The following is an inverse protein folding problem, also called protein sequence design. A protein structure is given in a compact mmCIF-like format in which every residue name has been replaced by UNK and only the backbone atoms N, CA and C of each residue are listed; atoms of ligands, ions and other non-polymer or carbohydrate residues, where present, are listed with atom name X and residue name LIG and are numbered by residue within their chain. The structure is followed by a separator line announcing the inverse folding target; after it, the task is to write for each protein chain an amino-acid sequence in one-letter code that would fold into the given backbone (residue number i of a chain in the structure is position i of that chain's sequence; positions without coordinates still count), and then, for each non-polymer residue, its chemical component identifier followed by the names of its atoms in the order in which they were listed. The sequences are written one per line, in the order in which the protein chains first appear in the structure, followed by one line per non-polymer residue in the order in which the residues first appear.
data_IF_312452686987
#
_entry.id   IF_312452686987
#
_cell.length_a   1.000
_cell.length_b   1.000
_cell.length_c   1.000
_cell.angle_alpha   90.00
_cell.angle_beta   90.00
_cell.angle_gamma   90.00
#
_symmetry.space_group_name_H-M   'P 1'
#
loop_
_entity.id
_entity.type
_entity.pdbx_description
1 polymer ?
#
# COMPACT_ATOMS: atom_id res chain seq x y z
N UNK A 1 2.56 -8.92 1.99
CA UNK A 1 1.27 -8.41 1.65
C UNK A 1 1.38 -7.35 0.59
N UNK A 2 2.53 -7.12 -0.21
CA UNK A 2 2.79 -5.91 -0.86
C UNK A 2 3.36 -7.13 -1.80
N UNK A 3 3.51 -7.00 -3.49
CA UNK A 3 4.17 -7.09 -4.60
C UNK A 3 5.60 -7.01 -4.29
N UNK A 4 6.36 -7.54 -4.31
CA UNK A 4 7.94 -7.15 -4.57
C UNK A 4 8.02 -7.03 -6.28
N UNK A 5 7.66 -6.90 -6.50
CA UNK A 5 8.02 -7.21 -8.35
C UNK A 5 7.69 -5.65 -8.62
N UNK A 6 6.26 -5.21 -8.08
CA UNK A 6 5.79 -4.16 -8.59
C UNK A 6 6.11 -2.67 -7.52
N UNK A 7 6.10 -3.38 -6.25
CA UNK A 7 7.13 -2.11 -5.22
C UNK A 7 8.57 -1.50 -6.23
N UNK A 8 9.19 -3.02 -6.10
CA UNK A 8 10.55 -2.73 -7.29
C UNK A 8 10.63 -1.59 -8.23
N UNK A 9 9.42 -1.84 -9.41
CA UNK A 9 9.03 -0.96 -10.46
C UNK A 9 8.94 0.36 -9.80
N UNK A 10 8.15 0.36 -8.66
CA UNK A 10 8.03 1.97 -8.13
C UNK A 10 8.70 2.53 -7.61
N UNK A 11 10.06 1.80 -6.87
CA UNK A 11 10.67 2.58 -6.10
C UNK A 11 12.09 3.26 -7.08
N UNK A 12 12.44 2.51 -8.65
CA UNK A 12 12.94 2.78 -9.60
C UNK A 12 12.02 4.07 -10.30
N UNK A 13 10.63 4.12 -10.25
CA UNK A 13 10.47 5.29 -10.91
C UNK A 13 9.83 6.44 -9.66
N UNK A 14 10.28 6.32 -8.71
CA UNK A 14 10.24 7.18 -7.45
C UNK A 14 11.56 7.55 -7.60
N UNK A 15 13.08 7.26 -7.66
CA UNK A 15 14.17 7.33 -7.52
C UNK A 15 14.34 8.42 -9.00
N UNK A 16 13.73 8.29 -10.01
CA UNK A 16 14.08 8.73 -11.10
C UNK A 16 13.22 10.36 -11.37
N UNK A 17 12.54 9.97 -10.67
CA UNK A 17 11.45 11.84 -10.34
C UNK A 17 12.45 12.53 -9.18
N UNK A 18 13.61 12.17 -8.80
CA UNK A 18 14.69 12.46 -8.11
C UNK A 18 14.30 12.45 -6.43
N UNK A 19 13.14 11.54 -5.66
CA UNK A 19 12.94 10.98 -4.24
C UNK A 19 14.17 10.29 -3.96
N UNK A 20 14.05 10.17 -2.71
CA UNK A 20 14.85 9.79 -1.81
C UNK A 20 14.09 8.42 -1.66
N UNK A 21 14.62 7.25 -1.52
CA UNK A 21 13.61 6.31 -1.82
C UNK A 21 14.08 5.40 -0.48
N UNK A 22 13.62 4.64 0.56
CA UNK A 22 13.44 3.90 1.17
C UNK A 22 12.90 2.39 0.68
N UNK A 23 13.63 1.28 0.70
CA UNK A 23 13.15 0.11 0.32
C UNK A 23 12.80 -1.21 1.33
N UNK A 24 11.59 -1.22 1.12
CA UNK A 24 11.21 -2.45 2.15
C UNK A 24 10.03 -1.59 3.97
N UNK A 25 10.48 -1.73 4.80
CA UNK A 25 9.55 -1.37 5.88
C UNK A 25 8.29 -1.49 6.45
N UNK A 26 8.05 -1.88 7.25
CA UNK A 26 6.60 -2.29 7.93
C UNK A 26 5.70 -0.92 8.13
N UNK A 27 4.84 -0.86 7.47
CA UNK A 27 3.56 -0.08 7.72
C UNK A 27 2.77 -0.21 9.05
N UNK A 28 2.09 0.61 9.79
CA UNK A 28 1.37 0.47 10.73
C UNK A 28 0.27 0.98 10.52
N UNK A 29 -1.21 0.42 9.83
CA UNK A 29 -2.02 1.15 9.73
C UNK A 29 -3.01 0.88 11.14
N UNK A 30 -3.36 1.98 11.72
CA UNK A 30 -4.31 2.89 12.47
C UNK A 30 -5.33 3.56 12.35
N UNK A 31 -6.45 3.52 13.20
CA UNK A 31 -7.90 3.66 12.47
C UNK A 31 -7.94 5.22 12.68
N UNK A 32 -7.16 6.06 13.30
CA UNK A 32 -7.76 7.58 13.05
C UNK A 32 -9.18 7.57 13.30
N UNK A 33 -9.33 9.19 13.75
CA UNK A 33 -9.11 10.24 12.45
C UNK A 33 -7.83 11.03 13.39
N UNK A 34 -8.37 10.61 14.61
CA UNK A 34 -6.60 11.20 15.58
C UNK A 34 -5.53 10.60 15.51
N UNK A 35 -4.23 11.36 15.73
CA UNK A 35 -3.20 10.99 15.69
C UNK A 35 -2.92 10.33 16.90
N UNK A 36 -1.52 9.83 16.94
CA UNK A 36 -1.31 8.26 18.19
C UNK A 36 -0.69 9.77 18.83
N UNK A 37 -0.82 9.01 20.21
CA UNK A 37 -0.13 9.16 21.47
C UNK A 37 1.32 9.08 21.48
N UNK A 38 2.24 9.90 22.30
CA UNK A 38 3.66 9.45 22.18
C UNK A 38 3.76 8.06 22.72
N UNK A 39 3.06 7.86 23.49
CA UNK A 39 3.30 6.54 24.03
C UNK A 39 2.45 5.52 23.21
N UNK A 40 1.76 5.86 22.78
CA UNK A 40 1.36 4.68 21.10
C UNK A 40 2.15 4.69 20.12
N UNK A 41 2.87 6.29 19.50
CA UNK A 41 3.62 6.19 18.31
C UNK A 41 5.37 5.33 19.04
N UNK A 42 5.81 5.42 20.39
CA UNK A 42 7.08 4.88 21.21
C UNK A 42 6.77 3.30 21.49
N UNK A 43 5.40 3.16 21.62
CA UNK A 43 5.31 1.44 21.07
C UNK A 43 5.35 0.58 20.04
N UNK A 44 4.66 1.41 18.86
CA UNK A 44 4.79 0.98 17.75
C UNK A 44 6.01 0.65 16.57
N UNK A 45 6.87 1.82 17.30
CA UNK A 45 8.43 2.02 16.64
C UNK A 45 9.30 1.53 17.47
N UNK A 46 9.58 1.61 18.53
CA UNK A 46 10.29 0.00 19.66
C UNK A 46 9.93 -1.16 20.13
N UNK A 47 8.55 -1.38 20.28
CA UNK A 47 7.92 -3.00 20.04
C UNK A 47 7.55 -3.00 19.20
N UNK A 48 6.72 -2.86 18.17
CA UNK A 48 6.19 -3.51 17.24
C UNK A 48 7.56 -3.71 15.61
N UNK A 49 8.35 -2.66 16.21
CA UNK A 49 9.69 -1.91 14.62
C UNK A 49 8.53 -2.06 13.52
N UNK A 50 7.80 -1.10 13.78
CA UNK A 50 7.16 -0.11 12.65
C UNK A 50 7.93 0.76 12.09
N UNK A 51 8.38 1.04 11.08
CA UNK A 51 9.13 2.59 10.24
C UNK A 51 8.39 3.41 9.77
N UNK A 52 6.64 2.88 9.40
CA UNK A 52 5.56 4.52 8.88
C UNK A 52 4.70 3.92 9.67
N UNK A 53 3.49 4.58 9.61
CA UNK A 53 2.11 4.71 9.99
C UNK A 53 1.25 5.28 9.33
N UNK A 54 0.20 5.06 8.78
CA UNK A 54 -1.21 6.04 8.46
C UNK A 54 -2.24 4.83 8.64
N UNK A 55 -3.38 5.77 7.57
CA UNK A 55 -4.81 5.33 8.23
C UNK A 55 -5.71 4.29 7.10
N UNK A 56 -4.76 3.90 5.80
CA UNK A 56 -5.34 3.62 4.74
C UNK A 56 -5.31 2.09 3.83
N UNK A 57 -3.73 1.80 3.96
CA UNK A 57 -3.40 1.32 3.17
C UNK A 57 -3.96 -0.34 3.90
N UNK A 58 -5.12 -0.53 5.30
CA UNK A 58 -5.75 -1.67 5.59
C UNK A 58 -6.96 -0.94 5.48
N UNK A 59 -8.23 -1.70 5.14
CA UNK A 59 -7.75 -3.28 4.49
C UNK A 59 -7.40 -2.95 3.11
N UNK A 60 -6.76 -2.07 2.43
CA UNK A 60 -6.88 -1.79 0.75
C UNK A 60 -6.19 -3.17 0.50
N UNK A 61 -4.77 -3.57 0.99
CA UNK A 61 -3.82 -4.27 0.51
C UNK A 61 -4.27 -6.07 0.47
N UNK A 62 -5.21 -5.80 1.55
CA UNK A 62 -6.20 -6.85 1.69
C UNK A 62 -6.75 -7.42 0.86
N UNK A 63 -7.87 -6.51 0.33
CA UNK A 63 -8.80 -6.48 -0.73
C UNK A 63 -8.16 -6.52 -1.71
N UNK A 64 -7.29 -6.28 -2.34
CA UNK A 64 -6.57 -6.20 -3.59
C UNK A 64 -5.97 -7.54 -3.43
N UNK A 65 -5.63 -7.89 -2.59
CA UNK A 65 -4.97 -9.42 -2.72
C UNK A 65 -6.28 -10.21 -3.01
N UNK A 66 -7.55 -10.14 -2.90
CA UNK A 66 -8.51 -11.11 -2.88
C UNK A 66 -9.16 -10.51 -4.22
N UNK A 67 -8.67 -9.54 -4.94
CA UNK A 67 -8.86 -9.02 -6.06
C UNK A 67 -7.74 -9.19 -7.45
N UNK A 68 -6.85 -10.40 -6.44
CA UNK A 68 -5.85 -11.00 -7.77
C UNK A 68 -4.81 -9.89 -8.26
N UNK A 69 -4.89 -8.73 -7.74
CA UNK A 69 -3.93 -7.64 -7.49
C UNK A 69 -2.53 -7.30 -7.51
N UNK A 70 -1.26 -7.00 -8.20
CA UNK A 70 -0.07 -6.75 -7.67
C UNK A 70 -0.62 -5.50 -7.02
N UNK A 71 -0.46 -5.41 -5.38
CA UNK A 71 -0.77 -4.17 -4.74
C UNK A 71 1.07 -3.62 -4.29
N UNK A 72 1.03 -2.69 -4.65
CA UNK A 72 1.89 -2.06 -3.56
C UNK A 72 2.08 -0.04 -3.39
N UNK A 73 2.54 -0.40 -1.75
CA UNK A 73 1.93 0.94 -1.13
C UNK A 73 3.20 1.69 -1.61
N UNK A 74 3.45 3.02 -1.71
CA UNK A 74 4.43 4.13 -1.83
C UNK A 74 4.40 5.46 -0.67
N UNK A 75 4.66 4.79 0.50
CA UNK A 75 4.33 5.72 1.46
C UNK A 75 5.58 7.24 1.78
N UNK A 76 4.59 8.02 1.72
CA UNK A 76 5.42 9.54 1.31
C UNK A 76 5.38 10.21 2.82
N UNK A 77 6.34 10.25 3.54
CA UNK A 77 7.26 10.92 4.74
C UNK A 77 6.55 12.47 4.63
N UNK A 78 5.11 12.36 5.78
CA UNK A 78 4.99 14.19 6.33
C UNK A 78 5.53 14.18 7.02
N UNK A 79 6.17 13.38 8.19
CA UNK A 79 6.32 14.57 9.59
C UNK A 79 6.74 13.06 10.06
N UNK A 80 7.22 13.20 10.96
CA UNK A 80 7.45 12.19 12.29
C UNK A 80 6.83 11.29 13.29
N UNK A 81 5.80 11.42 13.11
CA UNK A 81 4.33 11.44 14.19
C UNK A 81 4.84 11.85 15.45
N UNK A 82 4.04 11.00 16.56
CA UNK A 82 4.72 11.96 17.58
C UNK A 82 5.24 12.07 18.86
N UNK A 83 6.30 10.58 18.20
CA UNK A 83 7.41 10.56 19.32
C UNK A 83 8.87 11.40 18.81
N UNK A 84 8.67 12.07 17.81
CA UNK A 84 9.91 13.02 17.71
C UNK A 84 9.33 14.46 18.68
N UNK A 85 10.79 14.62 19.45
CA UNK A 85 10.39 15.54 20.40
C UNK A 85 10.07 17.10 19.36
N UNK A 86 10.36 17.47 18.29
CA UNK A 86 10.04 18.37 17.49
C UNK A 86 8.23 18.96 17.34
N UNK A 87 7.65 17.36 17.56
CA UNK A 87 6.38 17.06 16.90
C UNK A 87 5.34 18.25 17.55
N UNK A 88 5.58 19.04 17.99
CA UNK A 88 4.74 20.08 18.96
C UNK A 88 5.10 21.62 18.26
N UNK A 89 6.11 21.91 17.40
CA UNK A 89 6.59 22.75 16.95
C UNK A 89 6.71 22.62 15.25
N UNK A 90 6.11 21.68 14.66
CA UNK A 90 6.01 21.62 12.83
C UNK A 90 5.04 22.70 12.58
N UNK A 91 5.71 23.68 12.04
CA UNK A 91 5.19 24.65 11.39
C UNK A 91 3.92 23.93 10.00
N UNK A 92 2.68 24.54 10.27
CA UNK A 92 1.77 23.88 9.51
C UNK A 92 2.27 24.21 8.00
N UNK A 93 2.98 25.22 7.80
CA UNK A 93 3.57 25.69 6.41
C UNK A 93 4.70 24.48 6.27
N UNK A 94 5.68 24.20 6.68
CA UNK A 94 6.38 23.30 6.13
C UNK A 94 5.80 22.01 6.19
N UNK A 95 4.54 21.41 6.78
CA UNK A 95 4.03 20.57 6.43
C UNK A 95 3.32 20.13 5.01
N UNK A 96 2.54 21.59 4.94
CA UNK A 96 2.13 21.73 3.28
C UNK A 96 3.10 21.83 2.37
N UNK A 97 4.05 22.40 2.79
CA UNK A 97 5.27 22.23 1.68
C UNK A 97 5.83 20.87 1.78
N UNK A 98 6.12 19.99 2.70
CA UNK A 98 6.89 18.82 2.09
C UNK A 98 5.50 17.85 1.68
N UNK A 99 3.95 18.39 1.86
CA UNK A 99 2.72 17.71 1.12
C UNK A 99 2.73 17.77 -0.41
N UNK A 100 3.19 19.06 -0.83
CA UNK A 100 3.13 19.57 -1.87
C UNK A 100 4.07 18.98 -2.48
N UNK A 101 5.62 18.77 -2.10
CA UNK A 101 6.62 18.50 -3.12
C UNK A 101 6.68 17.06 -3.13
N UNK A 102 5.91 16.16 -2.12
CA UNK A 102 5.86 14.41 -2.38
C UNK A 102 4.84 14.51 -3.20
N UNK A 103 4.05 15.33 -3.48
CA UNK A 103 2.82 15.15 -4.59
C UNK A 103 3.35 14.82 -5.66
N UNK A 104 4.18 16.43 -5.77
CA UNK A 104 4.90 16.26 -7.81
C UNK A 104 5.84 14.91 -7.91
N UNK A 105 6.35 14.76 -6.93
CA UNK A 105 7.17 13.19 -7.23
C UNK A 105 5.94 12.62 -7.30
N UNK A 106 5.22 12.17 -6.83
CA UNK A 106 4.30 11.08 -6.45
C UNK A 106 3.48 11.18 -7.76
N UNK A 107 3.26 12.11 -8.40
CA UNK A 107 2.92 12.85 -9.60
C UNK A 107 3.73 12.01 -11.02
N UNK A 108 4.59 11.96 -10.86
CA UNK A 108 5.90 12.02 -11.44
C UNK A 108 6.12 10.31 -11.71
N UNK A 109 6.39 9.66 -10.51
CA UNK A 109 6.37 8.25 -10.15
C UNK A 109 5.46 7.65 -11.00
N UNK A 110 4.06 8.14 -10.76
CA UNK A 110 3.12 7.37 -11.08
C UNK A 110 2.46 7.38 -12.91
N UNK A 111 3.08 8.80 -13.31
CA UNK A 111 3.57 8.48 -14.46
C UNK A 111 4.50 7.84 -15.27
N UNK A 112 5.59 7.17 -15.02
CA UNK A 112 6.50 6.99 -15.32
C UNK A 112 6.18 5.23 -15.07
N UNK A 113 5.16 4.62 -14.44
CA UNK A 113 5.03 3.29 -14.13
C UNK A 113 4.35 2.54 -15.71
N UNK A 114 3.75 2.84 -16.45
CA UNK A 114 3.38 2.68 -17.71
C UNK A 114 4.21 2.27 -18.48
N UNK A 115 5.25 2.84 -18.88
CA UNK A 115 6.28 2.64 -19.97
C UNK A 115 7.76 1.82 -18.74
N UNK A 116 7.37 1.44 -17.37
CA UNK A 116 8.36 0.95 -17.30
C UNK A 116 7.36 -1.35 -16.52
N UNK A 117 6.28 -0.58 -16.73
CA UNK A 117 5.61 -2.31 -16.69
C UNK A 117 5.62 -2.75 -17.88
N UNK A 118 5.57 -1.67 -19.23
CA UNK A 118 5.19 -2.08 -20.55
C UNK A 118 3.74 -2.32 -20.63
N UNK A 119 3.25 -2.86 -21.83
CA UNK A 119 2.24 -2.99 -22.45
C UNK A 119 1.15 -4.37 -22.41
N UNK A 120 2.38 -5.64 -21.88
CA UNK A 120 1.46 -7.06 -21.84
C UNK A 120 1.90 -6.94 -20.14
N UNK A 121 0.77 -7.78 -19.23
CA UNK A 121 0.83 -7.65 -18.11
C UNK A 121 1.49 -9.50 -18.22
N UNK A 122 2.86 -9.23 -18.00
CA UNK A 122 3.02 -10.96 -17.59
C UNK A 122 2.49 -11.26 -16.19
N UNK A 123 2.39 -13.50 -16.47
CA UNK A 123 2.07 -13.39 -14.89
C UNK A 123 3.00 -12.82 -13.31
N UNK A 124 2.32 -12.82 -12.53
CA UNK A 124 3.26 -12.22 -11.60
C UNK A 124 3.83 -13.69 -10.95
N UNK A 125 5.38 -13.43 -10.80
CA UNK A 125 6.60 -14.76 -10.32
C UNK A 125 6.03 -14.67 -8.75
N UNK A 126 5.44 -13.91 -7.88
CA UNK A 126 4.78 -14.37 -6.65
C UNK A 126 3.45 -14.72 -6.83
N UNK A 127 2.94 -14.92 -7.73
CA UNK A 127 1.31 -15.07 -7.62
C UNK A 127 0.62 -14.41 -7.46
N UNK A 128 0.88 -12.95 -7.21
CA UNK A 128 -0.35 -11.96 -6.72
C UNK A 128 -1.56 -12.05 -7.64
N UNK A 129 -1.64 -12.55 -9.05
CA UNK A 129 -2.38 -12.48 -9.64
C UNK A 129 -3.01 -13.78 -9.72
N UNK A 130 -3.25 -14.59 -8.94
CA UNK A 130 -4.05 -16.12 -8.89
C UNK A 130 -4.02 -16.28 -7.58
N UNK A 131 -4.19 -14.89 -6.31
CA UNK A 131 -4.06 -15.31 -4.86
C UNK A 131 -5.18 -16.57 -4.79
N UNK A 132 -6.69 -16.68 -5.14
CA UNK A 132 -7.50 -17.23 -4.90
C UNK A 132 -7.60 -18.65 -5.30
N UNK A 133 -6.43 -19.02 -6.18
CA UNK A 133 -6.23 -20.46 -6.49
C UNK A 133 -6.87 -22.05 -6.24
N UNK A 134 -6.64 -21.50 -4.53
CA UNK A 134 -6.32 -22.40 -3.36
C UNK A 134 -6.94 -21.69 -2.04
N UNK A 135 -7.55 -20.80 -2.38
CA UNK A 135 -7.96 -19.62 -0.61
C UNK A 135 -9.79 -20.01 -0.66
N UNK A 136 -10.37 -20.00 -1.97
CA UNK A 136 -11.65 -20.37 -1.84
C UNK A 136 -12.03 -21.71 -1.47
N UNK A 137 -12.77 -22.05 0.02
CA UNK A 137 -12.99 -23.38 0.38
C UNK A 137 -14.26 -23.51 0.20
N UNK A 138 -15.31 -22.94 -0.28
CA UNK A 138 -16.91 -22.65 -0.50
C UNK A 138 -17.13 -23.92 -1.53
N UNK A 139 -17.21 -25.01 -1.18
CA UNK A 139 -17.67 -25.93 -2.60
C UNK A 139 -18.71 -25.12 -2.78
N UNK A 140 -18.40 -25.74 -4.49
CA UNK A 140 -19.24 -25.33 -5.97
C UNK A 140 -20.50 -25.71 -5.22
N UNK A 141 -21.26 -26.61 -5.26
CA UNK A 141 -22.53 -26.70 -4.89
C UNK A 141 -23.05 -26.23 -3.45
N UNK A 142 -22.49 -25.26 -2.78
CA UNK A 142 -22.96 -24.46 -1.51
C UNK A 142 -22.63 -23.21 -2.13
N UNK A 143 -22.27 -22.54 -3.04
CA UNK A 143 -22.42 -21.37 -3.75
C UNK A 143 -23.46 -20.99 -4.18
N UNK A 144 -23.77 -19.18 -3.27
CA UNK A 144 -24.99 -19.23 -3.97
C UNK A 144 -25.10 -18.39 -4.77
N UNK A 145 -25.85 -18.17 -5.96
CA UNK A 145 -25.68 -17.87 -7.16
C UNK A 145 -25.54 -15.93 -7.25
N UNK A 146 -26.45 -15.53 -6.72
CA UNK A 146 -26.36 -13.71 -6.01
C UNK A 146 -24.90 -13.34 -5.57
N UNK A 147 -24.31 -14.24 -4.89
CA UNK A 147 -22.99 -14.07 -3.99
C UNK A 147 -22.05 -13.93 -5.02
N UNK A 148 -22.53 -15.20 -6.13
CA UNK A 148 -21.29 -15.62 -7.39
C UNK A 148 -21.21 -14.57 -7.90
N UNK A 149 -22.43 -14.23 -8.86
CA UNK A 149 -22.55 -12.91 -9.83
C UNK A 149 -21.94 -11.32 -9.18
N UNK A 150 -22.07 -11.33 -7.40
CA UNK A 150 -21.74 -9.89 -7.11
C UNK A 150 -19.98 -9.84 -6.96
N UNK A 151 -19.55 -11.29 -7.17
CA UNK A 151 -17.79 -11.23 -6.78
C UNK A 151 -17.18 -11.53 -8.01
N UNK A 152 -18.04 -11.34 -9.38
CA UNK A 152 -17.47 -11.66 -10.77
C UNK A 152 -16.17 -10.85 -10.94
N UNK A 153 -16.00 -9.92 -10.70
CA UNK A 153 -15.22 -8.56 -10.75
C UNK A 153 -13.97 -8.74 -10.17
N UNK A 154 -14.20 -9.32 -8.95
CA UNK A 154 -13.51 -9.75 -7.77
C UNK A 154 -12.44 -11.57 -7.80
N UNK A 155 -13.12 -11.98 -7.65
CA UNK A 155 -12.96 -13.66 -8.05
C UNK A 155 -13.23 -14.64 -9.26
N UNK A 156 -13.98 -13.36 -10.15
CA UNK A 156 -14.29 -14.54 -11.46
C UNK A 156 -13.65 -16.03 -11.67
N UNK A 157 -12.35 -15.01 -11.95
CA UNK A 157 -11.36 -16.39 -12.41
C UNK A 157 -11.58 -17.75 -11.67
N UNK A 158 -11.82 -17.82 -10.83
CA UNK A 158 -12.19 -19.05 -9.63
C UNK A 158 -13.75 -19.17 -9.02
N UNK A 159 -14.51 -18.41 -9.60
CA UNK A 159 -15.99 -18.59 -9.47
C UNK A 159 -16.48 -19.27 -10.65
N UNK A 160 -16.01 -18.75 -11.36
CA UNK A 160 -17.24 -19.04 -13.01
C UNK A 160 -16.40 -20.10 -13.85
#
# INVERSE_FOLDING_TARGET
PTCARLGAVAAAAAEAAGASVHRGGTYLAMEGPQFSTLAESVMYRERWGCDVIGMTNMPEAKLAREAELCYASVAMITDYDSWHPDHGEVDVTEIIKTLTGNAEKGRALAAGLPGRLGASRHRCPHGCDRALEHAVLTQPDARAPDVVARLDAVAGRVLN
#
